data_IF_717107115954
#
_entry.id   IF_717107115954
#
_cell.length_a   1.000
_cell.length_b   1.000
_cell.length_c   1.000
_cell.angle_alpha   90.00
_cell.angle_beta   90.00
_cell.angle_gamma   90.00
#
_symmetry.space_group_name_H-M   'P 1'
#
loop_
_entity.id
_entity.type
_entity.pdbx_description
1 polymer ?
#
# COMPACT_ATOMS: atom_id res chain seq x y z
N UNK A 1 12.72 9.05 5.32
CA UNK A 1 12.29 8.35 4.22
C UNK A 1 11.81 7.11 3.40
N UNK A 2 10.79 6.80 2.60
CA UNK A 2 9.78 5.81 2.57
C UNK A 2 10.11 4.99 1.65
N UNK A 3 10.96 3.96 1.82
CA UNK A 3 11.23 3.10 0.85
C UNK A 3 10.53 1.92 0.54
N UNK A 4 11.07 1.10 -0.37
CA UNK A 4 10.31 -0.45 -0.63
C UNK A 4 9.96 -1.30 0.82
N UNK A 5 11.30 -1.53 1.14
CA UNK A 5 10.91 -2.43 2.55
C UNK A 5 10.76 -1.57 3.64
N UNK A 6 11.21 -0.61 3.80
CA UNK A 6 11.65 0.57 5.34
C UNK A 6 10.85 1.82 5.13
N UNK A 7 10.59 2.25 6.41
CA UNK A 7 10.50 3.60 6.47
C UNK A 7 11.03 4.11 7.86
N UNK A 8 12.15 4.97 7.10
CA UNK A 8 13.11 5.57 7.84
C UNK A 8 13.05 7.61 8.61
N UNK A 9 12.62 7.33 9.85
CA UNK A 9 12.40 8.86 10.11
C UNK A 9 13.79 9.72 10.75
N UNK A 10 14.42 10.59 10.55
CA UNK A 10 15.41 11.43 10.67
C UNK A 10 14.98 12.90 11.06
N UNK A 11 15.42 13.75 12.23
CA UNK A 11 14.95 14.82 12.51
C UNK A 11 16.48 15.56 12.68
N UNK A 12 16.76 16.89 12.07
CA UNK A 12 17.71 17.76 11.70
C UNK A 12 17.63 19.11 12.40
N UNK A 13 18.37 19.79 13.12
CA UNK A 13 18.17 21.11 12.99
C UNK A 13 19.08 22.11 12.32
N UNK A 14 18.86 22.89 11.60
CA UNK A 14 19.88 23.77 10.80
C UNK A 14 20.43 24.88 12.06
N UNK A 15 21.95 25.11 12.29
CA UNK A 15 21.89 26.26 13.32
C UNK A 15 22.08 27.25 12.81
N UNK A 16 22.74 28.63 13.60
CA UNK A 16 22.72 30.09 12.93
C UNK A 16 23.66 29.81 11.85
N UNK A 17 24.99 29.25 12.69
CA UNK A 17 26.21 28.89 12.39
C UNK A 17 26.11 27.86 10.78
N UNK A 18 25.37 27.42 10.07
CA UNK A 18 24.87 26.46 9.16
C UNK A 18 25.25 24.99 9.40
N UNK A 19 25.13 24.74 10.67
CA UNK A 19 26.17 23.45 11.25
C UNK A 19 24.48 22.76 11.15
N UNK A 20 24.86 21.61 10.77
CA UNK A 20 23.39 20.57 10.70
C UNK A 20 23.23 20.30 12.22
N UNK A 21 22.62 19.75 13.25
CA UNK A 21 22.27 19.05 14.17
C UNK A 21 21.64 17.90 14.20
N UNK A 22 21.81 16.77 14.00
CA UNK A 22 20.50 15.69 14.31
C UNK A 22 19.99 15.99 15.67
N UNK A 23 18.52 15.51 16.04
CA UNK A 23 17.80 15.55 17.12
C UNK A 23 17.75 14.24 17.80
N UNK A 24 17.73 13.51 16.81
CA UNK A 24 17.56 11.96 17.39
C UNK A 24 18.10 11.25 16.41
N UNK A 25 18.67 10.13 16.78
CA UNK A 25 19.15 8.88 16.20
C UNK A 25 17.91 8.17 15.02
N UNK A 26 18.30 7.86 13.67
CA UNK A 26 16.96 7.16 12.97
C UNK A 26 16.52 6.46 13.51
N UNK A 27 15.09 6.28 13.55
CA UNK A 27 13.74 5.44 13.70
C UNK A 27 13.17 4.85 12.80
N UNK A 28 12.85 4.03 12.57
CA UNK A 28 12.11 3.45 11.61
C UNK A 28 11.48 2.32 11.81
N UNK A 29 10.61 1.81 10.76
CA UNK A 29 9.89 0.15 11.14
C UNK A 29 9.66 -0.23 9.24
N UNK A 30 9.82 -2.15 9.22
CA UNK A 30 9.06 -2.67 7.70
C UNK A 30 7.99 -2.05 7.36
N UNK A 31 7.72 -0.61 6.96
CA UNK A 31 6.21 -0.34 6.62
C UNK A 31 6.28 0.13 5.22
N UNK A 32 7.33 -0.08 4.53
CA UNK A 32 7.73 0.39 3.06
C UNK A 32 6.28 -0.57 2.29
N UNK A 33 6.47 0.26 1.13
CA UNK A 33 5.50 -0.30 -0.35
C UNK A 33 5.36 -1.40 -0.52
N UNK A 34 6.43 -2.33 -0.04
CA UNK A 34 6.66 -3.89 -0.63
C UNK A 34 5.85 -4.55 0.63
N UNK A 35 5.23 -4.11 2.00
CA UNK A 35 4.20 -4.27 2.46
C UNK A 35 2.85 -4.62 1.59
N UNK A 36 2.24 -3.57 1.07
CA UNK A 36 0.96 -3.59 0.47
C UNK A 36 1.39 -4.58 -0.58
N UNK A 37 2.94 -4.72 -1.47
CA UNK A 37 2.29 -5.86 -2.33
C UNK A 37 2.44 -6.83 -1.76
N UNK A 38 2.84 -7.12 -0.83
CA UNK A 38 2.55 -8.52 -0.08
C UNK A 38 1.06 -8.55 0.31
N UNK A 39 0.18 -7.37 0.52
CA UNK A 39 -1.19 -7.50 1.27
C UNK A 39 -1.52 -8.13 -0.04
N UNK A 40 -1.76 -7.07 -1.23
CA UNK A 40 -2.01 -7.68 -1.98
C UNK A 40 -1.49 -9.25 -2.82
N UNK A 41 -0.14 -10.07 -2.74
CA UNK A 41 -0.16 -11.25 -3.17
C UNK A 41 -1.13 -12.25 -1.93
N UNK A 42 -1.02 -11.98 -0.86
CA UNK A 42 -2.15 -12.48 -0.36
C UNK A 42 -3.68 -12.13 -0.45
N UNK A 43 -4.29 -11.34 -1.23
CA UNK A 43 -5.87 -11.45 -1.45
C UNK A 43 -5.98 -12.13 -2.85
N UNK A 44 -4.78 -12.19 -3.51
CA UNK A 44 -4.44 -13.04 -4.63
C UNK A 44 -5.01 -14.42 -3.97
N UNK A 45 -4.08 -15.24 -2.98
CA UNK A 45 -4.09 -16.21 -2.55
C UNK A 45 -5.44 -16.69 -2.08
N UNK A 46 -6.16 -15.29 -1.40
CA UNK A 46 -7.27 -15.56 -0.84
C UNK A 46 -8.89 -16.10 -1.89
N UNK A 47 -8.34 -15.30 -3.38
CA UNK A 47 -9.58 -15.31 -4.50
C UNK A 47 -9.31 -16.44 -4.64
N UNK A 48 -7.70 -16.91 -5.23
CA UNK A 48 -7.63 -17.96 -6.10
C UNK A 48 -7.05 -18.75 -6.02
N UNK A 49 -6.93 -18.99 -4.63
CA UNK A 49 -5.77 -20.15 -3.53
C UNK A 49 -4.40 -20.18 -4.01
N UNK A 50 -3.71 -20.55 -2.90
CA UNK A 50 -2.03 -21.01 -2.55
C UNK A 50 -1.63 -21.78 -3.73
N UNK A 51 -2.37 -23.03 -4.29
CA UNK A 51 -1.77 -23.99 -5.09
C UNK A 51 -2.11 -23.35 -6.42
N UNK A 52 -3.33 -22.39 -6.68
CA UNK A 52 -3.22 -21.80 -7.92
C UNK A 52 -2.23 -20.92 -8.42
N UNK A 53 -2.15 -19.93 -7.64
CA UNK A 53 -1.08 -18.59 -7.35
C UNK A 53 0.32 -19.61 -7.93
N UNK A 54 0.46 -20.39 -7.08
CA UNK A 54 1.97 -21.11 -7.61
C UNK A 54 2.09 -22.07 -8.50
N UNK A 55 0.99 -22.62 -9.12
CA UNK A 55 1.10 -23.60 -10.44
C UNK A 55 1.26 -22.49 -11.54
N UNK A 56 0.19 -21.13 -11.23
CA UNK A 56 0.40 -20.10 -12.11
C UNK A 56 1.52 -19.25 -12.45
N UNK A 57 2.18 -19.08 -11.56
CA UNK A 57 3.52 -18.92 -11.20
C UNK A 57 4.82 -19.46 -11.61
N UNK A 58 4.40 -21.06 -11.41
CA UNK A 58 5.80 -22.20 -11.93
C UNK A 58 5.28 -21.87 -13.37
N UNK A 59 4.35 -21.83 -14.26
CA UNK A 59 3.87 -22.09 -15.80
C UNK A 59 3.81 -20.96 -16.31
N UNK A 60 4.06 -19.96 -16.09
CA UNK A 60 3.67 -18.70 -16.56
C UNK A 60 4.15 -17.42 -15.77
N UNK A 61 5.86 -17.61 -15.45
CA UNK A 61 5.99 -16.50 -14.84
C UNK A 61 5.92 -15.07 -15.01
N UNK A 62 6.47 -14.93 -16.15
CA UNK A 62 6.35 -13.49 -17.35
C UNK A 62 5.43 -12.82 -16.51
N UNK A 63 3.61 -13.87 -17.15
CA UNK A 63 2.31 -13.25 -16.62
C UNK A 63 1.95 -12.76 -14.96
N UNK A 64 2.92 -13.06 -14.37
CA UNK A 64 2.82 -13.51 -12.84
C UNK A 64 3.54 -12.47 -12.98
N UNK A 65 4.96 -12.19 -13.03
CA UNK A 65 5.29 -10.77 -12.47
C UNK A 65 4.67 -9.22 -13.59
N UNK A 66 4.21 -9.40 -14.88
CA UNK A 66 3.49 -8.75 -15.61
C UNK A 66 2.33 -8.33 -14.43
N UNK A 67 1.35 -9.16 -13.94
CA UNK A 67 0.48 -8.94 -13.22
C UNK A 67 0.84 -8.13 -11.91
N UNK A 68 2.01 -8.23 -11.45
CA UNK A 68 2.51 -7.82 -9.75
C UNK A 68 3.00 -6.31 -9.98
N UNK A 69 3.35 -6.36 -11.67
CA UNK A 69 4.17 -4.63 -12.32
C UNK A 69 2.71 -3.70 -12.20
N UNK A 70 1.94 -4.35 -13.05
CA UNK A 70 0.41 -3.44 -13.12
C UNK A 70 0.24 -3.13 -12.04
N UNK A 71 0.07 -3.64 -10.83
CA UNK A 71 -0.68 -3.59 -9.56
C UNK A 71 0.63 -2.18 -8.83
N UNK A 72 1.89 -2.48 -9.09
CA UNK A 72 2.74 -1.91 -8.11
C UNK A 72 2.72 -0.51 -9.26
N UNK A 73 2.35 0.08 -10.07
CA UNK A 73 2.44 0.78 -11.02
C UNK A 73 1.05 1.31 -10.46
N UNK A 74 -0.13 0.57 -10.43
CA UNK A 74 -1.48 1.75 -10.37
C UNK A 74 -1.75 1.91 -8.63
N UNK A 75 -0.53 0.97 -7.87
CA UNK A 75 -0.60 1.55 -6.07
C UNK A 75 0.05 2.58 -5.84
N UNK A 76 1.11 3.33 -6.62
CA UNK A 76 1.50 4.57 -6.50
C UNK A 76 0.69 5.68 -7.17
N UNK A 77 -0.45 5.79 -8.05
CA UNK A 77 -1.27 6.58 -8.51
C UNK A 77 -2.43 6.93 -7.40
N UNK A 78 -2.95 8.17 -7.40
CA UNK A 78 -4.32 8.39 -6.69
C UNK A 78 -5.79 8.43 -6.99
N UNK A 79 -5.67 7.09 -7.19
CA UNK A 79 -7.13 6.67 -7.76
C UNK A 79 -7.46 5.66 -6.64
N UNK A 80 -9.04 5.95 -6.20
CA UNK A 80 -9.69 5.32 -4.88
C UNK A 80 -9.66 3.58 -5.27
N UNK A 81 -10.16 3.50 -6.46
CA UNK A 81 -10.38 1.93 -6.95
C UNK A 81 -8.98 1.75 -7.84
N UNK A 82 -8.66 0.56 -7.75
CA UNK A 82 -7.21 0.00 -8.72
C UNK A 82 -7.89 -1.09 -9.76
N UNK A 83 -7.58 -0.74 -10.64
CA UNK A 83 -7.77 -1.94 -11.95
C UNK A 83 -6.73 -2.29 -12.39
N UNK A 84 -6.32 -3.76 -11.83
CA UNK A 84 -5.22 -4.63 -12.12
C UNK A 84 -5.40 -5.24 -13.53
N UNK A 85 -4.56 -5.26 -14.88
CA UNK A 85 -4.91 -5.67 -16.00
C UNK A 85 -4.27 -7.49 -15.28
N UNK A 86 -5.44 -8.37 -15.51
CA UNK A 86 -5.33 -9.38 -15.76
C UNK A 86 -4.34 -9.90 -16.85
N UNK A 87 -3.29 -10.80 -17.36
CA UNK A 87 -2.64 -11.35 -18.36
C UNK A 87 -3.62 -12.28 -19.13
N UNK A 88 -3.34 -12.61 -20.51
CA UNK A 88 -4.11 -13.76 -21.42
C UNK A 88 -3.91 -14.92 -20.53
N UNK A 89 -2.72 -15.25 -20.34
CA UNK A 89 -2.68 -16.76 -19.78
C UNK A 89 -3.54 -16.94 -18.58
N UNK A 90 -3.39 -15.65 -17.61
CA UNK A 90 -3.91 -15.69 -15.84
C UNK A 90 -5.77 -15.75 -16.47
N UNK A 91 -6.08 -14.88 -17.69
CA UNK A 91 -7.53 -14.92 -17.78
C UNK A 91 -8.05 -16.20 -18.12
N UNK A 92 -7.37 -17.31 -18.72
CA UNK A 92 -7.44 -18.15 -19.61
C UNK A 92 -7.65 -19.65 -18.27
N UNK A 93 -6.34 -19.16 -17.49
CA UNK A 93 -6.46 -20.47 -16.28
C UNK A 93 -7.10 -20.61 -15.66
N UNK A 94 -7.09 -22.18 -15.62
CA UNK A 94 -7.66 -23.21 -14.68
C UNK A 94 -7.53 -23.99 -13.83
N UNK A 95 -7.84 -24.02 -12.42
CA UNK A 95 -7.17 -25.27 -11.47
C UNK A 95 -8.41 -25.69 -11.03
N UNK A 96 -8.14 -27.19 -10.53
CA UNK A 96 -9.16 -27.72 -9.87
C UNK A 96 -10.85 -27.04 -10.16
N UNK A 97 -10.40 -27.64 -12.13
CA UNK A 97 -11.79 -27.01 -12.67
C UNK A 97 -12.82 -25.98 -12.51
N UNK A 98 -12.20 -25.02 -11.71
CA UNK A 98 -12.68 -23.61 -11.59
C UNK A 98 -11.74 -22.49 -12.26
N UNK A 99 -12.93 -21.47 -12.83
CA UNK A 99 -12.50 -20.68 -13.95
C UNK A 99 -12.19 -19.32 -12.59
N UNK A 100 -11.16 -18.35 -13.44
CA UNK A 100 -10.74 -17.20 -12.43
C UNK A 100 -12.54 -16.18 -12.27
N UNK A 101 -13.27 -16.31 -13.08
CA UNK A 101 -14.75 -15.55 -12.53
C UNK A 101 -15.36 -16.32 -11.62
N UNK A 102 -15.28 -18.00 -11.60
CA UNK A 102 -15.99 -18.69 -10.51
C UNK A 102 -14.70 -18.32 -9.58
N UNK A 103 -14.12 -17.94 -9.28
CA UNK A 103 -13.06 -17.80 -8.06
C UNK A 103 -13.21 -16.63 -7.26
N UNK A 104 -13.80 -15.74 -8.55
CA UNK A 104 -14.02 -14.42 -7.55
C UNK A 104 -15.39 -14.17 -7.21
N UNK A 105 -16.22 -15.00 -7.99
CA UNK A 105 -17.77 -14.92 -7.05
C UNK A 105 -17.70 -15.68 -5.96
N UNK A 106 -16.78 -17.03 -6.03
CA UNK A 106 -17.08 -17.68 -4.80
C UNK A 106 -16.47 -16.41 -3.14
N UNK A 107 -15.20 -15.80 -3.59
CA UNK A 107 -14.60 -15.03 -2.90
C UNK A 107 -16.08 -14.29 -2.27
N UNK A 108 -16.64 -13.50 -3.23
CA UNK A 108 -17.51 -12.25 -2.98
C UNK A 108 -18.43 -13.12 -2.00
N UNK A 109 -19.18 -14.35 -2.54
CA UNK A 109 -19.76 -15.14 -1.70
C UNK A 109 -19.70 -15.72 -0.20
N UNK A 110 -18.00 -15.83 -0.34
CA UNK A 110 -17.68 -16.21 1.59
C UNK A 110 -17.36 -15.05 2.43
N UNK A 111 -17.34 -13.42 1.71
CA UNK A 111 -17.24 -12.24 2.34
C UNK A 111 -18.77 -12.21 2.91
N UNK A 112 -19.91 -12.10 1.95
CA UNK A 112 -20.82 -11.76 2.74
C UNK A 112 -21.33 -12.45 3.70
N UNK A 113 -21.24 -14.16 3.66
CA UNK A 113 -21.42 -14.83 4.79
C UNK A 113 -20.69 -14.56 6.26
N UNK A 114 -19.15 -14.33 6.17
CA UNK A 114 -18.54 -13.66 7.30
C UNK A 114 -19.14 -12.40 7.93
N UNK A 115 -19.53 -11.48 6.80
CA UNK A 115 -20.25 -9.99 7.31
C UNK A 115 -21.68 -10.69 8.27
N UNK A 116 -21.93 -11.40 7.65
CA UNK A 116 -23.30 -11.75 8.49
C UNK A 116 -23.43 -12.54 9.27
N UNK A 117 -22.66 -13.24 9.93
CA UNK A 117 -22.02 -14.40 11.23
C UNK A 117 -21.65 -13.33 12.50
N UNK A 118 -20.92 -12.68 11.82
CA UNK A 118 -20.18 -11.37 12.85
C UNK A 118 -20.82 -10.61 13.47
N UNK A 119 -22.33 -10.65 13.06
CA UNK A 119 -23.11 -9.53 13.81
C UNK A 119 -22.44 -7.79 13.87
N UNK A 120 -21.61 -7.68 12.57
CA UNK A 120 -20.73 -6.31 13.40
C UNK A 120 -21.24 -4.94 12.67
N UNK A 121 -21.54 -3.78 13.50
CA UNK A 121 -21.37 -2.44 13.15
C UNK A 121 -20.27 -2.44 11.55
N UNK A 122 -21.08 -1.58 10.55
CA UNK A 122 -20.79 -1.18 9.62
C UNK A 122 -19.01 -0.76 9.18
N UNK A 123 -18.59 -2.26 9.01
CA UNK A 123 -16.85 -2.69 8.72
C UNK A 123 -16.96 -2.55 7.47
N UNK A 124 -16.03 -1.83 6.29
CA UNK A 124 -16.09 -1.62 4.95
C UNK A 124 -15.77 -3.07 4.51
N UNK A 125 -16.22 -4.18 4.33
CA UNK A 125 -16.22 -5.43 3.91
C UNK A 125 -17.43 -5.55 3.04
N UNK A 126 -17.65 -4.70 1.81
CA UNK A 126 -18.80 -4.97 1.12
C UNK A 126 -18.70 -6.17 -0.11
N UNK A 127 -19.43 -7.04 -0.28
CA UNK A 127 -18.82 -7.75 -1.64
C UNK A 127 -18.74 -7.12 -2.94
N UNK A 128 -19.48 -6.21 -2.87
CA UNK A 128 -18.76 -5.78 -4.58
C UNK A 128 -17.05 -4.64 -4.25
N UNK A 129 -16.25 -5.30 -3.52
CA UNK A 129 -15.42 -5.20 -3.26
C UNK A 129 -14.13 -5.63 -4.37
N UNK A 130 -14.20 -6.83 -4.72
CA UNK A 130 -13.37 -7.54 -6.12
C UNK A 130 -14.60 -8.09 -6.93
N UNK A 131 -13.76 -7.35 -8.62
CA UNK A 131 -14.66 -7.74 -9.43
C UNK A 131 -13.61 -8.00 -10.76
N UNK A 132 -14.40 -8.58 -11.66
CA UNK A 132 -13.76 -8.94 -12.84
C UNK A 132 -14.64 -8.20 -13.85
N UNK A 133 -13.59 -7.26 -14.45
CA UNK A 133 -14.32 -6.70 -15.41
C UNK A 133 -13.15 -6.54 -16.45
N UNK A 134 -13.33 -6.98 -18.11
CA UNK A 134 -12.87 -6.67 -18.84
C UNK A 134 -11.47 -6.78 -19.35
N UNK A 135 -10.67 -7.93 -18.67
CA UNK A 135 -9.90 -8.72 -18.24
C UNK A 135 -9.19 -7.99 -16.82
N UNK A 136 -9.60 -7.50 -16.35
CA UNK A 136 -9.24 -6.44 -14.78
C UNK A 136 -9.39 -7.26 -13.54
N UNK A 137 -8.93 -7.32 -12.85
CA UNK A 137 -8.91 -7.33 -11.31
C UNK A 137 -9.53 -5.89 -10.94
N UNK A 138 -10.90 -5.53 -10.39
CA UNK A 138 -11.40 -4.43 -10.03
C UNK A 138 -11.64 -4.27 -8.06
N UNK A 139 -10.38 -3.79 -7.63
CA UNK A 139 -10.52 -3.47 -6.84
C UNK A 139 -11.36 -2.13 -6.28
N UNK A 140 -12.53 -2.04 -5.16
CA UNK A 140 -13.05 -1.24 -4.86
C UNK A 140 -12.01 -0.22 -3.99
N UNK A 141 -12.80 0.82 -3.38
CA UNK A 141 -11.96 2.29 -2.67
C UNK A 141 -11.83 1.19 -0.94
N UNK A 142 -12.75 0.76 -0.45
CA UNK A 142 -13.09 0.21 0.73
C UNK A 142 -11.45 -0.42 0.80
N UNK A 143 -11.67 -1.80 -0.42
CA UNK A 143 -10.64 -3.31 -0.67
C UNK A 143 -9.46 -2.18 -0.20
N UNK A 144 -8.98 -1.29 -1.29
CA UNK A 144 -7.45 -0.66 -1.67
C UNK A 144 -7.54 -0.42 0.15
N UNK A 145 -8.20 0.23 0.41
CA UNK A 145 -7.82 1.08 2.04
C UNK A 145 -7.53 -0.11 2.42
N UNK A 146 -8.42 -1.08 2.63
CA UNK A 146 -8.00 -2.06 4.09
C UNK A 146 -6.41 -2.85 3.75
N UNK A 147 -6.17 -2.83 2.14
CA UNK A 147 -4.35 -3.07 1.78
C UNK A 147 -3.95 -2.20 2.20
N UNK A 148 -3.86 -0.87 2.76
CA UNK A 148 -2.75 -0.20 2.93
C UNK A 148 -2.92 0.30 4.36
N UNK A 149 -4.59 0.06 5.31
CA UNK A 149 -4.61 0.33 6.89
C UNK A 149 -3.09 0.17 7.73
N UNK A 150 -3.09 -0.68 8.04
CA UNK A 150 -2.35 -1.30 8.76
C UNK A 150 -0.79 -0.23 8.36
N UNK A 151 -0.13 -0.23 7.11
CA UNK A 151 1.25 0.40 7.13
C UNK A 151 0.90 1.75 7.26
N UNK A 152 -0.52 2.74 7.05
CA UNK A 152 -0.10 3.73 6.86
C UNK A 152 -0.83 3.79 8.66
N UNK A 153 -1.80 3.07 9.27
CA UNK A 153 -1.49 3.64 10.96
C UNK A 153 -0.19 3.52 11.50
N UNK A 154 0.71 2.69 11.32
CA UNK A 154 1.85 2.65 12.01
C UNK A 154 2.68 3.74 11.63
N UNK A 155 2.52 4.01 10.56
CA UNK A 155 3.52 5.08 10.16
C UNK A 155 2.80 6.70 10.40
N UNK A 156 1.67 7.00 10.68
CA UNK A 156 1.03 7.81 11.19
C UNK A 156 1.55 7.81 12.94
N UNK A 157 1.20 7.21 13.49
CA UNK A 157 1.66 6.55 14.52
C UNK A 157 2.61 6.71 15.37
N UNK A 158 3.73 6.53 14.03
CA UNK A 158 5.31 6.45 14.30
C UNK A 158 5.63 7.79 14.28
N UNK A 159 5.44 9.09 13.32
CA UNK A 159 5.19 10.45 13.11
C UNK A 159 4.68 10.75 13.87
N UNK A 160 3.44 10.33 14.59
CA UNK A 160 3.30 11.24 15.80
C UNK A 160 4.22 11.21 16.96
N UNK A 161 4.45 10.11 17.52
CA UNK A 161 5.50 10.01 18.24
C UNK A 161 6.61 10.92 18.45
N UNK A 162 7.23 10.81 17.03
CA UNK A 162 8.47 11.81 17.09
C UNK A 162 8.40 13.49 16.83
N UNK A 163 6.82 13.97 16.76
CA UNK A 163 6.23 14.97 16.79
C UNK A 163 6.54 15.37 18.03
N UNK A 164 5.78 15.09 19.01
CA UNK A 164 4.99 14.87 20.33
C UNK A 164 6.50 15.13 21.47
N UNK A 165 8.06 14.84 20.78
CA UNK A 165 9.36 14.85 21.49
C UNK A 165 9.43 16.23 21.58
N UNK A 166 9.85 17.03 22.75
CA UNK A 166 10.03 17.97 23.30
C UNK A 166 11.32 19.09 21.90
N UNK A 167 12.05 17.62 21.46
CA UNK A 167 12.89 18.59 20.44
C UNK A 167 12.30 18.57 18.79
N UNK A 168 11.32 18.41 19.20
CA UNK A 168 10.27 18.27 17.33
C UNK A 168 9.77 19.40 17.49
N UNK A 169 9.28 20.50 18.81
CA UNK A 169 8.46 21.56 18.63
C UNK A 169 8.22 22.35 18.03
N UNK A 170 9.60 22.92 17.44
CA UNK A 170 9.62 23.63 16.33
C UNK A 170 10.14 23.23 15.42
N UNK A 171 9.60 22.18 14.76
CA UNK A 171 9.43 21.44 13.67
C UNK A 171 8.30 21.60 12.44
N UNK A 172 8.96 22.77 11.45
CA UNK A 172 8.17 23.31 10.45
C UNK A 172 7.83 22.26 9.20
N UNK A 173 8.40 21.98 8.95
CA UNK A 173 8.87 20.98 7.79
C UNK A 173 9.29 19.58 7.90
N UNK A 174 8.54 18.74 6.79
CA UNK A 174 9.23 17.09 6.56
C UNK A 174 9.16 16.94 5.56
N UNK A 175 10.71 16.34 4.92
CA UNK A 175 11.23 15.93 3.25
C UNK A 175 10.41 14.35 3.41
N UNK A 176 9.07 14.40 2.77
CA UNK A 176 8.67 12.73 2.43
C UNK A 176 9.59 12.07 1.19
N UNK A 177 10.78 11.46 0.85
CA UNK A 177 11.70 11.12 0.35
C UNK A 177 11.57 8.95 0.35
N UNK A 178 11.88 8.74 -0.83
CA UNK A 178 12.30 7.12 -0.79
C UNK A 178 10.94 6.93 -2.48
N UNK A 179 11.33 5.72 -2.78
CA UNK A 179 9.91 4.92 -3.60
C UNK A 179 8.81 5.16 -3.56
N UNK A 180 7.90 4.96 -1.83
CA UNK A 180 7.04 4.69 -1.06
C UNK A 180 6.20 6.14 -0.74
N UNK A 181 7.29 7.51 -1.43
CA UNK A 181 6.82 8.79 -1.05
C UNK A 181 6.48 9.09 -2.18
N UNK A 182 6.12 8.62 -3.51
CA UNK A 182 5.60 8.59 -4.57
C UNK A 182 3.98 8.32 -4.66
N UNK A 183 4.07 7.34 -3.69
CA UNK A 183 2.69 6.91 -3.37
C UNK A 183 1.49 8.23 -2.98
N UNK A 184 0.59 8.56 -3.45
CA UNK A 184 -0.82 9.60 -3.53
C UNK A 184 -0.92 9.24 -1.91
N UNK A 185 -1.64 7.87 -1.57
CA UNK A 185 -1.86 7.57 -0.56
C UNK A 185 -1.59 7.88 0.43
N UNK A 186 0.07 7.33 0.64
CA UNK A 186 1.11 7.79 1.66
C UNK A 186 0.76 9.39 1.72
N UNK A 187 1.41 10.28 1.19
CA UNK A 187 1.53 11.92 1.11
C UNK A 187 -0.12 12.08 1.53
N UNK A 188 -1.12 11.64 0.96
CA UNK A 188 -2.82 12.24 1.48
C UNK A 188 -2.88 11.76 3.14
N UNK A 189 -2.58 10.38 3.45
CA UNK A 189 -2.68 10.27 4.56
C UNK A 189 -1.97 11.12 5.67
N UNK A 190 -0.70 11.30 5.52
CA UNK A 190 0.13 12.26 6.20
C UNK A 190 -0.17 13.24 5.86
N UNK A 191 -0.64 14.44 4.88
CA UNK A 191 -1.42 15.34 5.10
C UNK A 191 -2.54 15.58 5.67
N UNK A 192 -3.68 14.72 5.77
CA UNK A 192 -4.52 14.37 6.44
C UNK A 192 -4.55 14.88 7.91
N UNK A 193 -3.17 14.05 8.29
CA UNK A 193 -3.35 14.13 9.48
C UNK A 193 -2.28 14.90 10.60
N UNK A 194 -1.21 15.31 9.23
CA UNK A 194 0.06 16.32 10.18
C UNK A 194 -0.24 17.54 9.51
N UNK A 195 -1.03 17.74 8.67
CA UNK A 195 -0.82 19.30 7.10
C UNK A 195 -1.31 20.55 8.20
N UNK A 196 -2.13 20.34 9.26
CA UNK A 196 -2.29 21.92 9.63
C UNK A 196 -1.32 22.14 10.55
N UNK A 197 -0.32 21.07 11.34
CA UNK A 197 0.59 20.95 12.27
C UNK A 197 2.49 21.63 11.45
N UNK A 198 2.37 20.71 10.90
CA UNK A 198 3.80 20.96 9.50
C UNK A 198 3.41 20.74 8.20
N UNK A 199 4.64 21.40 7.35
CA UNK A 199 4.63 21.22 5.93
C UNK A 199 5.04 20.23 5.67
N UNK A 200 4.41 19.19 4.68
CA UNK A 200 4.65 17.91 3.98
C UNK A 200 5.47 18.30 2.70
N UNK A 201 6.83 18.24 2.56
CA UNK A 201 7.30 18.62 0.89
C UNK A 201 7.52 17.09 0.69
N UNK A 202 7.59 16.69 -0.72
CA UNK A 202 7.29 15.61 -1.63
C UNK A 202 8.72 16.15 -2.86
N UNK A 203 9.81 15.88 -2.80
CA UNK A 203 10.60 16.15 -3.97
C UNK A 203 10.34 15.86 -5.28
N UNK A 204 10.36 16.59 -6.28
CA UNK A 204 10.82 16.07 -7.74
C UNK A 204 11.23 14.92 -7.73
N UNK A 205 11.23 13.70 -8.04
CA UNK A 205 12.01 12.30 -8.36
C UNK A 205 12.15 12.41 -6.71
N UNK A 206 11.48 11.90 -5.74
CA UNK A 206 11.30 11.44 -4.18
C UNK A 206 12.22 9.93 -4.26
N UNK A 207 12.07 8.79 -5.54
CA UNK A 207 12.64 7.67 -5.53
C UNK A 207 14.20 7.99 -5.72
N UNK A 208 15.07 8.97 -6.19
CA UNK A 208 16.48 9.61 -6.51
C UNK A 208 16.78 10.35 -5.81
N UNK A 209 15.85 10.69 -4.50
CA UNK A 209 16.34 12.31 -3.66
C UNK A 209 17.51 11.32 -2.88
N UNK A 210 17.74 10.03 -2.58
CA UNK A 210 18.60 9.27 -1.85
C UNK A 210 19.74 9.07 -2.27
N UNK A 211 19.91 9.24 -3.59
CA UNK A 211 21.04 8.61 -4.80
C UNK A 211 21.85 10.29 -4.77
N UNK A 212 21.17 11.24 -4.93
CA UNK A 212 21.19 12.83 -5.41
C UNK A 212 22.44 13.42 -4.04
#
# INVERSE_FOLDING_TARGET
DAGGGTIDCVAHKIRKDGRIRELFRATGGAWGGTIIDRQFQNLLEDIFGQEFMASFQQEYPKDYVEFLQDFEIKKRGDCDSIRVSMPYNFCNYTHGGASIQQAIKAFGARQKEKEKSEGGEETSGNAADVKFSSGKLVLSSSKVSSLFHDALEQINQHVESLLQKPKCKELSSVFLVGGFAECARLQKALRDRFGERITILVPEEASLSVVK
#
